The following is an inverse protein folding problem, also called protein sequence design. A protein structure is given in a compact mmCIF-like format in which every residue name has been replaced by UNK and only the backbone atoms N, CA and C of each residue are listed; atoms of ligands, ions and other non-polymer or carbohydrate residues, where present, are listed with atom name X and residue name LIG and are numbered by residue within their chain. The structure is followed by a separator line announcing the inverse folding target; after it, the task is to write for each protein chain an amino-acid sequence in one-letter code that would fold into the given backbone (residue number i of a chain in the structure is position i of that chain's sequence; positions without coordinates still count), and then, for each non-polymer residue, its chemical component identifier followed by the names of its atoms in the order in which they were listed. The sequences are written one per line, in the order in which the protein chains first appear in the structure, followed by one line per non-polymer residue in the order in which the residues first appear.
data_IF_496861047162
#
_entry.id   IF_496861047162
#
_cell.length_a   1.000
_cell.length_b   1.000
_cell.length_c   1.000
_cell.angle_alpha   90.00
_cell.angle_beta   90.00
_cell.angle_gamma   90.00
#
_symmetry.space_group_name_H-M   'P 1'
#
loop_
_entity.id
_entity.type
_entity.pdbx_description
1 polymer ?
#
# COMPACT_ATOMS: atom_id res chain seq x y z
N UNK A 1 3.61 -33.03 -4.62
CA UNK A 1 3.78 -31.53 -4.97
C UNK A 1 3.37 -30.69 -3.34
N UNK A 2 4.87 -30.01 -3.07
CA UNK A 2 4.48 -29.05 -1.87
C UNK A 2 3.07 -28.47 -1.50
N UNK A 3 2.48 -28.44 -0.57
CA UNK A 3 1.26 -27.54 0.09
C UNK A 3 1.19 -26.39 -0.27
N UNK A 4 2.49 -25.74 0.19
CA UNK A 4 2.78 -24.59 -0.43
C UNK A 4 2.91 -23.88 -1.89
N UNK A 5 3.36 -25.08 -2.76
CA UNK A 5 3.83 -24.90 -4.22
C UNK A 5 2.38 -24.55 -4.65
N UNK A 6 1.43 -26.51 -4.29
CA UNK A 6 0.05 -25.99 -4.95
C UNK A 6 -0.34 -25.02 -4.76
N UNK A 7 -0.54 -24.28 -3.44
CA UNK A 7 -1.57 -23.01 -2.98
C UNK A 7 -0.92 -21.86 -3.99
N UNK A 8 0.26 -22.20 -3.64
CA UNK A 8 0.57 -20.49 -4.23
C UNK A 8 -0.20 -20.85 -6.42
N UNK A 9 0.23 -21.87 -6.70
CA UNK A 9 0.04 -21.97 -8.19
C UNK A 9 -1.19 -21.73 -8.10
N UNK A 10 -2.28 -22.24 -7.44
CA UNK A 10 -4.24 -21.86 -7.36
C UNK A 10 -4.22 -20.69 -7.40
N UNK A 11 -3.96 -19.37 -6.52
CA UNK A 11 -3.75 -18.33 -6.59
C UNK A 11 -3.68 -18.40 -7.49
N UNK A 12 -2.48 -18.04 -8.12
CA UNK A 12 -1.74 -17.25 -9.65
C UNK A 12 -2.65 -18.08 -10.05
N UNK A 13 -3.39 -19.01 -11.00
CA UNK A 13 -4.13 -19.43 -11.60
C UNK A 13 -5.67 -18.55 -11.71
N UNK A 14 -5.89 -18.22 -10.54
CA UNK A 14 -7.49 -17.61 -10.10
C UNK A 14 -7.07 -16.04 -10.40
N UNK A 15 -6.19 -15.46 -10.28
CA UNK A 15 -5.55 -14.21 -10.73
C UNK A 15 -5.22 -13.93 -11.73
N UNK A 16 -4.85 -15.18 -12.39
CA UNK A 16 -4.59 -14.90 -14.14
C UNK A 16 -5.61 -15.48 -15.11
N UNK A 17 -6.30 -16.30 -14.87
CA UNK A 17 -7.32 -16.63 -15.80
C UNK A 17 -8.58 -16.05 -16.09
N UNK A 18 -8.61 -14.67 -15.64
CA UNK A 18 -9.74 -13.76 -16.64
C UNK A 18 -8.80 -13.04 -17.73
N UNK A 19 -7.63 -13.25 -17.96
CA UNK A 19 -6.95 -12.43 -18.82
C UNK A 19 -6.59 -13.28 -20.31
N UNK A 20 -6.35 -12.37 -20.83
CA UNK A 20 -7.32 -13.37 -22.48
C UNK A 20 -6.14 -14.12 -22.69
N UNK A 21 -6.37 -15.33 -23.29
CA UNK A 21 -5.99 -16.38 -24.07
C UNK A 21 -4.21 -16.00 -24.11
N UNK A 22 -3.07 -16.68 -23.61
CA UNK A 22 -2.26 -17.00 -24.15
C UNK A 22 -1.34 -15.54 -22.99
N UNK A 23 -1.60 -14.28 -22.90
CA UNK A 23 -1.60 -13.59 -22.07
C UNK A 23 -1.22 -14.14 -20.48
N UNK A 24 -2.48 -14.70 -20.58
CA UNK A 24 -2.72 -15.46 -19.18
C UNK A 24 -1.68 -16.85 -18.14
N UNK A 25 -1.31 -17.73 -19.48
CA UNK A 25 0.05 -18.65 -18.94
C UNK A 25 1.48 -17.56 -18.92
N UNK A 26 0.98 -16.59 -19.73
CA UNK A 26 2.30 -16.27 -19.98
C UNK A 26 3.20 -15.18 -18.78
N UNK A 27 1.57 -14.51 -18.56
CA UNK A 27 2.14 -14.01 -16.87
C UNK A 27 1.80 -14.77 -15.99
N UNK A 28 0.90 -15.54 -15.57
CA UNK A 28 1.53 -16.67 -14.75
C UNK A 28 3.13 -17.05 -14.30
N UNK A 29 3.53 -17.38 -15.34
CA UNK A 29 4.99 -17.83 -15.26
C UNK A 29 5.72 -16.69 -14.91
N UNK A 30 5.45 -15.19 -14.93
CA UNK A 30 5.87 -14.13 -15.04
C UNK A 30 5.87 -13.74 -13.18
N UNK A 31 4.39 -14.59 -12.79
CA UNK A 31 3.85 -14.15 -11.39
C UNK A 31 4.64 -15.32 -10.76
N UNK A 32 4.77 -16.92 -11.12
CA UNK A 32 5.59 -17.35 -10.58
C UNK A 32 7.25 -17.33 -10.22
N UNK A 33 7.54 -16.58 -11.53
CA UNK A 33 9.18 -16.18 -11.18
C UNK A 33 9.06 -14.89 -10.15
N UNK A 34 8.60 -13.99 -9.96
CA UNK A 34 8.56 -13.34 -9.09
C UNK A 34 8.54 -13.73 -7.74
N UNK A 35 7.05 -14.08 -7.53
CA UNK A 35 6.64 -15.46 -6.09
C UNK A 35 8.12 -16.32 -5.55
N UNK A 36 9.10 -16.79 -6.29
CA UNK A 36 9.51 -17.66 -6.37
C UNK A 36 10.98 -16.73 -5.92
N UNK A 37 10.62 -15.43 -6.31
CA UNK A 37 12.20 -14.56 -5.53
C UNK A 37 13.05 -14.56 -6.66
N UNK A 38 12.94 -15.01 -7.49
CA UNK A 38 13.78 -15.55 -8.65
C UNK A 38 14.98 -13.91 -9.10
N UNK A 39 13.75 -12.94 -8.63
CA UNK A 39 14.86 -11.44 -8.86
C UNK A 39 15.79 -11.31 -8.27
N UNK A 40 15.97 -11.85 -7.15
CA UNK A 40 17.21 -11.79 -5.70
C UNK A 40 18.57 -12.30 -6.51
N UNK A 41 18.89 -13.79 -7.49
CA UNK A 41 19.86 -13.97 -7.61
C UNK A 41 20.16 -13.70 -9.03
N UNK A 42 19.30 -13.22 -10.29
CA UNK A 42 19.19 -12.79 -11.14
C UNK A 42 19.62 -11.13 -10.51
N UNK A 43 20.03 -10.21 -9.57
CA UNK A 43 20.27 -9.09 -9.34
C UNK A 43 18.99 -7.73 -10.05
N UNK A 44 17.68 -8.78 -10.33
CA UNK A 44 16.88 -7.68 -10.65
C UNK A 44 16.66 -7.67 -12.45
N UNK A 45 17.55 -9.10 -13.32
CA UNK A 45 17.58 -9.17 -14.14
C UNK A 45 15.95 -10.22 -14.52
N UNK A 46 15.25 -10.16 -15.83
CA UNK A 46 14.16 -10.70 -16.04
C UNK A 46 14.38 -11.97 -16.57
N UNK A 47 15.48 -11.73 -17.78
CA UNK A 47 15.33 -13.27 -19.01
C UNK A 47 16.30 -14.43 -17.74
N UNK A 48 17.16 -13.88 -17.33
CA UNK A 48 17.78 -14.82 -16.37
C UNK A 48 16.60 -15.29 -15.29
N UNK A 49 16.10 -14.60 -14.41
CA UNK A 49 15.23 -15.09 -13.65
C UNK A 49 13.82 -16.29 -14.20
N UNK A 50 13.47 -15.48 -15.07
CA UNK A 50 12.71 -16.54 -15.92
C UNK A 50 13.38 -17.97 -16.28
N UNK A 51 14.41 -17.75 -16.69
CA UNK A 51 15.62 -19.19 -16.73
C UNK A 51 15.64 -20.07 -15.76
N UNK A 52 16.04 -19.11 -14.56
CA UNK A 52 16.34 -20.05 -13.47
C UNK A 52 14.80 -20.74 -12.90
N UNK A 53 13.40 -20.27 -13.42
CA UNK A 53 12.26 -21.09 -13.08
C UNK A 53 12.12 -22.42 -14.14
N UNK A 54 13.04 -22.85 -14.85
CA UNK A 54 12.96 -24.06 -15.70
C UNK A 54 11.87 -23.99 -17.09
N UNK A 55 12.37 -22.16 -17.52
CA UNK A 55 11.14 -22.05 -18.73
C UNK A 55 11.73 -22.57 -20.40
N UNK A 56 11.68 -22.57 -21.23
CA UNK A 56 12.08 -22.96 -22.50
C UNK A 56 12.10 -21.50 -22.61
N UNK A 57 13.18 -21.33 -23.59
CA UNK A 57 13.43 -20.01 -24.79
C UNK A 57 12.27 -19.30 -24.71
N UNK A 58 11.18 -20.18 -25.85
CA UNK A 58 10.24 -19.93 -26.35
C UNK A 58 9.01 -18.86 -25.22
N UNK A 59 8.93 -19.49 -24.15
CA UNK A 59 8.27 -19.50 -22.75
C UNK A 59 8.40 -18.00 -22.24
N UNK A 60 9.91 -17.90 -22.56
CA UNK A 60 10.87 -16.75 -21.66
C UNK A 60 9.97 -15.79 -22.29
N UNK A 61 9.97 -15.56 -23.33
CA UNK A 61 9.65 -14.46 -24.89
C UNK A 61 8.61 -14.11 -24.47
N UNK A 62 7.71 -15.41 -24.12
CA UNK A 62 6.13 -14.85 -24.00
C UNK A 62 5.62 -14.27 -23.39
N UNK A 63 6.42 -14.71 -21.71
CA UNK A 63 6.32 -13.90 -20.37
C UNK A 63 7.00 -12.62 -20.19
N UNK A 64 7.87 -12.26 -21.29
CA UNK A 64 8.45 -10.85 -21.10
C UNK A 64 7.50 -10.23 -22.11
N UNK A 65 7.13 -10.67 -23.39
CA UNK A 65 6.51 -9.82 -24.33
C UNK A 65 4.80 -10.16 -23.55
N UNK A 66 4.24 -10.77 -22.83
CA UNK A 66 3.03 -10.61 -21.67
C UNK A 66 3.20 -9.29 -20.88
N UNK A 67 4.53 -9.44 -20.00
CA UNK A 67 5.06 -8.41 -19.34
C UNK A 67 4.60 -7.01 -19.69
N UNK A 68 5.39 -6.51 -20.55
CA UNK A 68 5.88 -5.50 -21.51
C UNK A 68 4.37 -4.77 -22.34
N UNK A 69 4.11 -6.00 -22.97
CA UNK A 69 3.27 -5.05 -23.72
C UNK A 69 1.72 -6.33 -24.15
N UNK A 70 1.29 -6.83 -23.39
CA UNK A 70 0.38 -7.95 -23.20
C UNK A 70 -0.88 -6.82 -21.95
N UNK A 71 -2.21 -7.16 -22.83
CA UNK A 71 -3.33 -6.78 -22.51
C UNK A 71 -3.55 -7.27 -21.41
N UNK A 72 -3.14 -6.89 -20.17
CA UNK A 72 -3.61 -6.80 -18.81
C UNK A 72 -3.59 -5.49 -18.20
N UNK A 73 -4.60 -5.30 -16.72
CA UNK A 73 -4.87 -4.28 -16.17
C UNK A 73 -4.46 -5.17 -14.65
N UNK A 74 -3.81 -3.89 -13.63
CA UNK A 74 -3.28 -4.10 -12.73
C UNK A 74 -4.83 -4.45 -11.88
N UNK A 75 -5.55 -3.56 -11.71
CA UNK A 75 -6.84 -3.35 -11.11
C UNK A 75 -7.22 -5.07 -11.61
N UNK A 76 -7.90 -5.52 -12.75
CA UNK A 76 -8.51 -6.42 -12.83
C UNK A 76 -7.63 -7.75 -12.14
N UNK A 77 -6.16 -7.93 -12.15
CA UNK A 77 -5.60 -8.59 -11.54
C UNK A 77 -5.68 -8.75 -10.01
N UNK A 78 -5.72 -7.43 -9.17
CA UNK A 78 -6.10 -7.33 -7.70
C UNK A 78 -7.64 -7.19 -7.45
N UNK A 79 -8.94 -7.62 -8.27
CA UNK A 79 -10.27 -7.50 -7.96
C UNK A 79 -9.95 -9.45 -8.08
N UNK A 80 -9.35 -10.20 -9.22
CA UNK A 80 -9.29 -11.33 -9.00
C UNK A 80 -8.20 -12.06 -7.44
N UNK A 81 -7.16 -10.88 -7.01
CA UNK A 81 -7.04 -11.54 -5.75
C UNK A 81 -7.57 -11.32 -4.94
N UNK A 82 -8.23 -9.77 -4.27
CA UNK A 82 -9.14 -9.80 -3.36
C UNK A 82 -10.30 -11.26 -3.44
N UNK A 83 -11.09 -11.25 -4.79
CA UNK A 83 -12.07 -12.61 -4.72
C UNK A 83 -11.65 -13.84 -4.35
N UNK A 84 -10.37 -14.01 -4.59
CA UNK A 84 -9.77 -15.56 -4.06
C UNK A 84 -9.47 -15.43 -2.47
N UNK A 85 -9.13 -14.81 -2.10
CA UNK A 85 -9.16 -14.06 -0.47
C UNK A 85 -10.37 -13.97 0.34
N UNK A 86 -11.24 -13.74 -0.63
CA UNK A 86 -13.14 -13.51 0.49
C UNK A 86 -13.09 -15.25 -0.18
N UNK A 87 -13.00 -16.20 -1.10
CA UNK A 87 -13.57 -17.37 -1.13
C UNK A 87 -12.78 -18.30 -0.16
N UNK A 88 -11.52 -17.83 0.08
CA UNK A 88 -10.63 -18.69 1.10
C UNK A 88 -11.36 -18.47 2.28
N UNK A 89 -12.10 -17.41 2.84
CA UNK A 89 -12.49 -17.10 4.04
C UNK A 89 -11.88 -16.82 4.93
N UNK A 90 -10.49 -16.82 5.34
CA UNK A 90 -9.40 -16.95 6.01
C UNK A 90 -8.80 -15.64 6.92
N UNK A 91 -9.28 -14.58 5.62
CA UNK A 91 -8.66 -13.28 6.20
C UNK A 91 -10.16 -12.35 7.04
N UNK A 92 -10.13 -11.67 7.88
CA UNK A 92 -11.27 -11.62 8.56
C UNK A 92 -10.83 -9.67 8.71
N UNK A 93 -11.64 -8.83 8.02
CA UNK A 93 -10.96 -7.47 7.93
C UNK A 93 -11.42 -7.19 9.74
N UNK A 94 -10.48 -5.94 9.92
CA UNK A 94 -10.46 -5.28 11.25
C UNK A 94 -11.56 -4.13 11.28
N UNK A 95 -11.97 -3.86 12.26
CA UNK A 95 -13.49 -3.04 12.77
C UNK A 95 -13.30 -2.26 13.57
N UNK A 96 -13.25 -0.85 13.65
CA UNK A 96 -12.85 -0.26 14.80
C UNK A 96 -14.29 0.88 15.20
N UNK A 97 -15.48 0.92 15.97
CA UNK A 97 -16.47 2.30 16.42
C UNK A 97 -17.35 2.11 14.44
N UNK A 98 -17.27 0.90 14.51
CA UNK A 98 -18.02 0.93 13.01
C UNK A 98 -16.95 0.91 11.34
N UNK A 99 -16.16 1.64 11.92
CA UNK A 99 -14.72 1.82 10.65
C UNK A 99 -14.20 0.59 10.50
N UNK A 100 -13.87 -0.05 8.90
CA UNK A 100 -13.04 -0.51 8.75
C UNK A 100 -11.65 0.22 8.43
N UNK A 101 -10.41 -0.22 8.30
CA UNK A 101 -9.49 0.44 7.95
C UNK A 101 -9.30 0.56 6.39
N UNK A 102 -8.98 1.44 6.18
CA UNK A 102 -8.09 1.42 4.63
C UNK A 102 -6.47 2.19 4.72
N UNK A 103 -5.86 1.60 4.65
CA UNK A 103 -4.38 1.37 4.84
C UNK A 103 -3.90 2.61 3.29
N UNK A 104 -3.32 3.70 3.87
CA UNK A 104 -2.98 4.66 2.61
C UNK A 104 -1.48 4.65 2.66
N UNK A 105 -0.53 4.42 1.69
CA UNK A 105 1.14 5.07 2.09
C UNK A 105 1.77 5.03 0.51
N UNK A 106 2.16 5.76 0.47
CA UNK A 106 3.51 5.68 -0.96
C UNK A 106 5.07 5.01 -0.65
N UNK A 107 5.03 4.09 -1.69
CA UNK A 107 6.31 3.01 -1.74
C UNK A 107 7.41 3.86 -3.04
N UNK A 108 8.64 4.07 -2.44
CA UNK A 108 9.91 4.61 -3.88
C UNK A 108 10.35 2.79 -4.48
N UNK A 109 10.31 2.89 -5.84
CA UNK A 109 10.94 1.87 -5.59
C UNK A 109 12.60 2.46 -6.88
N UNK A 110 14.09 2.20 -5.59
CA UNK A 110 14.84 3.19 -5.99
C UNK A 110 15.50 3.06 -7.32
N UNK A 111 15.71 4.25 -8.40
CA UNK A 111 16.38 3.90 -9.65
C UNK A 111 17.24 4.98 -9.48
N UNK A 112 18.41 5.23 -8.87
CA UNK A 112 19.41 5.97 -8.67
C UNK A 112 20.12 6.32 -9.85
N UNK A 113 20.66 5.65 -10.53
CA UNK A 113 21.16 5.36 -12.30
C UNK A 113 20.19 5.70 -13.22
N UNK A 114 18.94 5.83 -13.12
CA UNK A 114 18.09 5.74 -14.12
C UNK A 114 18.06 7.04 -14.84
N UNK A 115 18.43 7.29 -16.07
CA UNK A 115 18.49 8.55 -16.83
C UNK A 115 17.05 8.69 -16.82
N UNK A 116 16.49 10.14 -16.85
CA UNK A 116 15.05 10.10 -16.93
C UNK A 116 13.80 9.71 -16.48
N UNK A 117 14.44 9.12 -15.11
CA UNK A 117 13.62 9.26 -14.08
C UNK A 117 12.73 9.93 -13.54
N UNK A 118 11.75 10.85 -13.93
CA UNK A 118 10.48 11.54 -13.64
C UNK A 118 10.51 11.98 -12.41
N UNK A 119 9.90 10.52 -11.42
CA UNK A 119 9.75 11.24 -10.06
C UNK A 119 10.67 10.46 -8.82
N UNK A 120 10.29 11.29 -8.24
CA UNK A 120 11.75 11.32 -7.29
C UNK A 120 10.94 11.01 -5.52
N UNK A 121 12.08 10.39 -4.48
CA UNK A 121 11.49 10.69 -3.43
C UNK A 121 12.41 10.68 -1.91
N UNK A 122 12.22 11.32 -0.71
CA UNK A 122 13.22 11.69 0.06
C UNK A 122 13.62 9.97 0.21
N UNK A 123 15.28 10.10 0.84
CA UNK A 123 15.97 8.86 0.90
C UNK A 123 16.56 9.32 2.25
N UNK A 124 15.96 8.77 3.54
CA UNK A 124 16.21 9.64 5.17
C UNK A 124 17.94 8.86 4.91
N UNK A 125 18.68 7.46 4.80
CA UNK A 125 20.22 7.93 4.67
C UNK A 125 21.32 8.59 3.85
N UNK A 126 20.40 8.66 2.71
CA UNK A 126 21.11 9.97 1.70
C UNK A 126 20.87 11.24 2.16
N UNK A 127 19.65 11.64 3.05
CA UNK A 127 19.42 13.08 3.51
C UNK A 127 18.79 13.90 2.38
N UNK A 128 18.77 13.58 1.01
CA UNK A 128 17.69 13.94 -0.12
C UNK A 128 16.89 13.28 -1.09
N UNK A 129 16.14 13.90 -1.79
CA UNK A 129 15.58 13.03 -2.92
C UNK A 129 15.74 12.66 -4.25
N UNK A 130 16.10 11.31 -3.95
CA UNK A 130 16.62 10.26 -5.24
C UNK A 130 15.81 9.86 -5.72
N UNK A 131 16.07 9.79 -7.26
CA UNK A 131 15.29 9.29 -8.52
C UNK A 131 14.84 7.62 -7.95
N UNK A 132 13.35 7.62 -7.91
CA UNK A 132 12.22 6.40 -7.53
C UNK A 132 11.00 6.45 -8.58
N UNK A 133 10.75 5.16 -8.38
CA UNK A 133 9.54 5.04 -9.47
C UNK A 133 8.66 5.19 -7.90
N UNK A 134 7.65 5.81 -8.21
CA UNK A 134 6.82 5.98 -6.44
C UNK A 134 5.79 5.92 -6.89
N UNK A 135 5.30 4.43 -6.02
CA UNK A 135 3.96 4.53 -6.17
C UNK A 135 2.58 4.47 -5.09
N UNK A 136 1.61 4.85 -5.19
CA UNK A 136 0.76 5.12 -4.34
C UNK A 136 -0.24 3.40 -4.00
N UNK A 137 -0.27 2.95 -3.00
CA UNK A 137 -1.02 2.15 -2.19
C UNK A 137 -1.81 2.44 -1.38
N UNK A 138 -3.02 1.96 -1.80
CA UNK A 138 -4.34 1.85 -0.56
C UNK A 138 -4.48 0.42 -0.80
N UNK A 139 -4.71 0.10 0.61
CA UNK A 139 -5.09 -1.88 1.09
C UNK A 139 -6.18 -1.89 2.60
N UNK A 140 -7.02 -2.71 2.30
CA UNK A 140 -8.13 -3.11 3.32
C UNK A 140 -6.76 -3.93 4.14
N UNK A 141 -7.25 -3.55 5.73
CA UNK A 141 -6.11 -4.32 6.48
C UNK A 141 -7.15 -5.54 7.26
N UNK A 142 -6.87 -6.85 7.98
CA UNK A 142 -7.45 -7.65 8.85
C UNK A 142 -6.36 -8.40 9.00
N UNK A 143 -6.86 -9.68 9.52
CA UNK A 143 -5.71 -10.30 10.12
C UNK A 143 -6.11 -11.82 9.77
N UNK A 144 -5.31 -12.81 9.37
CA UNK A 144 -4.69 -13.98 9.23
C UNK A 144 -4.93 -14.78 10.77
N UNK A 145 -5.69 -15.96 11.15
CA UNK A 145 -5.48 -15.94 12.48
C UNK A 145 -5.15 -14.83 13.44
N UNK A 146 -3.87 -15.03 14.29
CA UNK A 146 -3.00 -13.74 14.90
C UNK A 146 -2.17 -12.31 13.79
N UNK A 147 -2.00 -12.95 13.12
CA UNK A 147 -1.69 -11.76 12.40
C UNK A 147 -1.46 -11.04 11.50
N UNK A 148 -1.94 -9.34 11.41
CA UNK A 148 -2.02 -8.48 10.82
C UNK A 148 -1.65 -8.81 9.28
N UNK A 149 -2.64 -8.76 7.87
CA UNK A 149 -2.22 -8.51 6.99
C UNK A 149 -2.92 -7.65 5.80
N UNK A 150 -2.40 -6.58 4.98
CA UNK A 150 -2.57 -5.86 4.37
C UNK A 150 -3.35 -6.93 2.61
N UNK A 151 -4.47 -6.17 2.40
CA UNK A 151 -5.00 -6.99 0.99
C UNK A 151 -4.60 -5.41 0.33
N UNK A 152 -3.81 -5.44 -0.43
CA UNK A 152 -3.74 -4.46 -2.05
C UNK A 152 -4.69 -4.66 -2.58
N UNK A 153 -5.54 -3.26 -2.33
CA UNK A 153 -6.64 -2.78 -3.22
C UNK A 153 -6.58 -2.26 -4.10
N UNK A 154 -5.71 -0.98 -4.57
CA UNK A 154 -5.13 -0.40 -5.64
C UNK A 154 -3.65 0.08 -5.76
N UNK A 155 -2.88 0.42 -6.74
CA UNK A 155 -1.39 0.89 -6.65
C UNK A 155 -1.68 2.49 -7.37
N UNK A 156 -1.54 3.18 -7.25
CA UNK A 156 -1.50 4.34 -7.90
C UNK A 156 -0.17 4.98 -8.65
N UNK A 157 -0.12 5.06 -10.43
CA UNK A 157 1.39 5.18 -10.72
C UNK A 157 1.21 7.00 -10.58
N UNK A 158 2.21 7.58 -10.32
CA UNK A 158 2.73 9.02 -10.63
C UNK A 158 2.09 9.13 -12.34
N UNK A 159 1.60 10.76 -12.20
CA UNK A 159 1.30 11.06 -13.61
C UNK A 159 2.81 11.39 -14.46
N UNK A 160 3.05 10.99 -15.55
CA UNK A 160 4.35 11.61 -16.39
C UNK A 160 4.25 13.36 -16.69
N UNK A 161 2.94 13.61 -17.30
CA UNK A 161 2.92 14.75 -17.32
C UNK A 161 3.33 16.12 -16.02
N UNK A 162 2.76 15.34 -14.77
CA UNK A 162 3.12 15.64 -13.25
C UNK A 162 3.61 14.99 -12.59
N UNK A 163 4.88 14.75 -12.81
CA UNK A 163 5.61 13.49 -11.70
C UNK A 163 5.47 13.82 -10.01
N UNK A 164 5.56 15.27 -9.98
CA UNK A 164 6.09 15.50 -8.46
C UNK A 164 5.38 14.56 -7.28
N UNK A 165 5.73 14.53 -6.52
CA UNK A 165 4.73 13.57 -5.26
C UNK A 165 4.10 14.00 -4.39
N UNK A 166 3.93 15.67 -4.49
CA UNK A 166 2.96 16.21 -3.64
C UNK A 166 0.92 15.70 -4.90
N UNK A 167 1.92 15.50 -6.44
CA UNK A 167 0.30 15.44 -7.31
C UNK A 167 0.48 14.07 -7.40
N UNK A 168 1.59 12.94 -6.66
CA UNK A 168 1.14 12.04 -6.90
C UNK A 168 0.46 11.32 -5.10
N UNK A 169 0.43 12.66 -4.54
CA UNK A 169 -0.38 12.05 -3.18
C UNK A 169 -2.10 13.05 -3.16
N UNK A 170 -2.28 13.80 -4.31
CA UNK A 170 -3.00 14.65 -4.64
C UNK A 170 -4.20 13.51 -5.20
N UNK A 171 -3.44 12.53 -6.30
CA UNK A 171 -4.08 11.58 -6.83
C UNK A 171 -4.54 10.36 -6.13
N UNK A 172 -3.57 10.00 -5.09
CA UNK A 172 -4.29 9.02 -3.91
C UNK A 172 -5.06 9.45 -3.40
N UNK A 173 -5.43 10.20 -2.91
CA UNK A 173 -6.09 10.97 -2.12
C UNK A 173 -7.54 11.05 -2.72
N UNK A 174 -7.76 11.31 -4.07
CA UNK A 174 -8.56 11.45 -4.99
C UNK A 174 -8.79 10.29 -5.10
N UNK A 175 -8.32 8.89 -5.78
CA UNK A 175 -8.48 7.80 -5.54
C UNK A 175 -9.61 7.38 -4.37
N UNK A 176 -9.47 7.30 -3.31
CA UNK A 176 -9.48 6.72 -2.09
C UNK A 176 -10.96 7.62 -1.84
N UNK A 177 -11.23 8.67 -2.15
CA UNK A 177 -12.27 9.69 -2.22
C UNK A 177 -13.62 9.01 -3.08
N UNK A 178 -12.94 8.73 -4.31
CA UNK A 178 -14.03 8.46 -4.88
C UNK A 178 -14.22 6.90 -5.22
N UNK A 179 -13.62 5.82 -4.04
CA UNK A 179 -13.33 4.68 -3.93
C UNK A 179 -14.09 4.46 -2.84
N UNK A 180 -14.34 5.44 -1.50
CA UNK A 180 -14.47 5.12 -0.17
C UNK A 180 -15.37 5.03 0.04
N UNK A 181 -15.60 3.07 0.79
CA UNK A 181 -17.35 2.99 1.18
C UNK A 181 -17.61 3.41 2.35
N UNK A 182 -18.69 3.70 2.58
CA UNK A 182 -19.48 4.25 3.94
C UNK A 182 -18.83 3.88 5.16
N UNK A 183 -18.09 2.74 5.42
CA UNK A 183 -18.01 2.00 6.68
C UNK A 183 -16.33 1.68 6.42
N UNK A 184 -15.84 2.94 5.40
CA UNK A 184 -13.86 2.59 4.99
C UNK A 184 -13.60 4.00 5.98
N UNK A 185 -12.52 3.46 6.57
CA UNK A 185 -11.43 5.01 7.30
C UNK A 185 -10.48 4.60 6.56
N UNK A 186 -9.86 5.79 5.80
CA UNK A 186 -8.36 6.04 5.40
C UNK A 186 -7.87 6.73 6.23
N UNK A 187 -6.34 5.52 6.68
CA UNK A 187 -5.16 5.81 7.64
C UNK A 187 -4.10 6.31 6.77
N UNK A 188 -3.86 7.02 6.91
CA UNK A 188 -2.48 8.09 6.50
C UNK A 188 -1.30 8.15 7.14
N UNK A 189 -0.64 8.40 6.38
CA UNK A 189 1.04 8.86 7.03
C UNK A 189 1.29 10.62 7.18
N UNK A 190 2.13 10.59 8.19
CA UNK A 190 2.59 12.25 8.42
C UNK A 190 2.66 13.03 6.81
N UNK A 191 3.40 11.91 5.65
CA UNK A 191 3.46 12.62 4.54
C UNK A 191 2.34 13.30 4.03
N UNK A 192 1.08 13.01 4.19
CA UNK A 192 -0.26 13.71 3.82
C UNK A 192 -0.80 14.68 4.57
N UNK A 193 -0.86 15.78 4.44
CA UNK A 193 -1.23 17.17 5.03
C UNK A 193 -2.63 17.22 5.07
N UNK A 194 -3.38 17.40 5.93
CA UNK A 194 -5.27 17.73 6.45
C UNK A 194 -5.40 18.83 5.36
N UNK A 195 -4.81 20.05 5.19
CA UNK A 195 -5.02 20.74 3.76
C UNK A 195 -5.47 20.03 2.25
N UNK A 196 -4.98 19.28 1.74
CA UNK A 196 -4.62 18.25 1.09
C UNK A 196 -5.80 17.31 1.00
N UNK A 197 -6.67 16.80 2.06
CA UNK A 197 -7.13 15.94 2.15
C UNK A 197 -8.94 16.89 2.33
N UNK A 198 -8.71 18.40 3.12
CA UNK A 198 -9.89 18.95 3.35
C UNK A 198 -10.06 19.54 1.54
N UNK A 199 -9.13 19.76 0.94
CA UNK A 199 -9.44 19.84 -0.93
C UNK A 199 -10.29 19.11 -1.52
N UNK A 200 -9.85 18.43 -1.71
CA UNK A 200 -10.48 16.83 -1.96
C UNK A 200 -11.84 16.45 -1.24
N UNK A 201 -12.01 17.49 -0.35
CA UNK A 201 -13.54 16.99 0.67
C UNK A 201 -13.09 15.40 1.07
N UNK A 202 -12.46 15.03 1.68
CA UNK A 202 -12.23 13.84 2.32
C UNK A 202 -12.80 14.06 3.86
N UNK A 203 -14.06 13.79 4.23
CA UNK A 203 -14.85 14.07 5.33
C UNK A 203 -14.23 13.51 6.69
N UNK A 204 -13.69 12.35 6.12
CA UNK A 204 -13.52 11.38 7.16
C UNK A 204 -12.30 10.58 7.19
N UNK A 205 -11.07 10.73 8.53
CA UNK A 205 -9.85 9.99 8.02
C UNK A 205 -8.80 10.04 9.41
N UNK A 206 -7.79 9.00 9.48
CA UNK A 206 -6.87 9.71 10.39
C UNK A 206 -5.95 9.67 9.89
N UNK A 207 -4.90 10.53 10.37
CA UNK A 207 -3.70 10.93 9.29
C UNK A 207 -2.75 11.83 10.80
N UNK A 208 -1.34 11.09 10.78
CA UNK A 208 -0.46 11.08 11.62
C UNK A 208 -0.04 12.82 11.51
N UNK A 209 0.05 13.15 12.79
CA UNK A 209 0.68 14.85 12.67
C UNK A 209 2.39 14.71 12.73
N UNK A 210 3.04 15.87 12.72
CA UNK A 210 4.17 16.16 12.76
C UNK A 210 4.39 16.72 14.58
N UNK A 211 5.39 16.56 15.18
CA UNK A 211 4.62 16.72 16.73
C UNK A 211 4.98 18.01 16.79
N UNK A 212 5.38 19.05 15.98
CA UNK A 212 5.56 20.49 16.29
C UNK A 212 4.05 20.88 15.61
N UNK A 213 2.96 20.26 15.47
CA UNK A 213 1.78 20.67 14.85
C UNK A 213 0.98 21.72 15.89
N UNK A 214 0.54 22.75 15.12
CA UNK A 214 -0.30 23.67 15.72
C UNK A 214 -1.72 23.72 14.93
N UNK A 215 -2.52 23.94 15.54
CA UNK A 215 -3.97 24.31 14.95
C UNK A 215 -4.89 25.73 15.61
N UNK A 216 -5.61 25.82 15.59
CA UNK A 216 -6.52 27.36 16.21
C UNK A 216 -7.87 26.37 16.46
N UNK A 217 -8.66 27.01 17.50
CA UNK A 217 -10.23 26.67 18.08
C UNK A 217 -10.80 27.05 16.45
N UNK A 218 -12.05 26.58 16.04
CA UNK A 218 -13.22 27.29 15.58
C UNK A 218 -13.92 28.12 15.70
N UNK A 219 -13.58 28.39 17.28
CA UNK A 219 -14.36 29.62 18.26
C UNK A 219 -13.64 30.73 18.49
N UNK A 220 -13.95 31.88 18.38
CA UNK A 220 -13.47 33.06 18.87
C UNK A 220 -13.13 33.57 20.21
N UNK A 221 -12.05 33.64 20.56
CA UNK A 221 -11.96 34.19 21.92
C UNK A 221 -13.00 35.29 22.55
N UNK A 222 -13.34 34.99 23.60
CA UNK A 222 -13.63 36.90 24.42
C UNK A 222 -13.10 37.93 23.81
N UNK A 223 -13.81 38.85 23.32
CA UNK A 223 -13.43 40.52 23.20
C UNK A 223 -13.15 40.96 24.15
N UNK A 224 -12.17 41.99 24.41
CA UNK A 224 -11.28 42.57 25.70
C UNK A 224 -11.78 43.97 25.35
N UNK A 225 -12.41 44.30 24.39
CA UNK A 225 -12.96 45.47 23.91
C UNK A 225 -12.32 46.86 23.98
N UNK A 226 -10.74 45.64 23.57
CA UNK A 226 -9.40 47.08 23.46
C UNK A 226 -9.10 46.03 22.00
N UNK A 227 -8.56 47.23 20.71
CA UNK A 227 -7.79 46.51 19.51
C UNK A 227 -8.79 46.05 18.38
N UNK A 228 -7.85 45.15 17.51
CA UNK A 228 -9.09 44.78 17.12
C UNK A 228 -9.84 43.89 16.87
N UNK A 229 -11.01 43.83 16.71
CA UNK A 229 -12.15 41.93 16.80
C UNK A 229 -11.54 41.26 16.26
N UNK A 230 -11.00 40.08 17.19
CA UNK A 230 -10.43 38.71 16.71
C UNK A 230 -10.99 38.37 15.66
N UNK A 231 -10.48 37.33 14.66
CA UNK A 231 -10.30 36.66 13.28
C UNK A 231 -10.56 35.74 13.62
N UNK A 232 -9.20 35.27 14.36
CA UNK A 232 -8.99 33.88 14.29
C UNK A 232 -9.32 33.08 15.63
N UNK A 233 -9.58 31.83 16.60
CA UNK A 233 -9.40 31.35 17.11
C UNK A 233 -8.11 30.95 18.04
N UNK A 234 -8.22 30.51 19.37
CA UNK A 234 -6.68 30.41 19.74
C UNK A 234 -6.18 29.32 19.53
N UNK A 235 -4.88 29.57 19.73
CA UNK A 235 -3.79 28.85 19.17
C UNK A 235 -3.74 27.24 20.14
N UNK A 236 -3.86 26.19 19.42
CA UNK A 236 -3.62 25.02 20.50
C UNK A 236 -2.51 24.64 19.89
N UNK A 237 -1.74 23.69 20.51
CA UNK A 237 -0.40 23.17 20.71
C UNK A 237 -0.55 21.71 21.11
N UNK A 238 -0.58 21.05 20.70
CA UNK A 238 -1.17 19.22 21.54
C UNK A 238 0.23 18.71 21.96
N UNK A 239 1.64 19.05 21.85
CA UNK A 239 2.80 18.61 22.62
C UNK A 239 3.42 19.85 23.24
N UNK A 240 4.01 19.71 24.01
CA UNK A 240 5.10 20.68 24.00
C UNK A 240 6.56 20.56 23.83
N UNK A 241 7.31 21.56 23.49
CA UNK A 241 8.60 21.51 22.46
C UNK A 241 9.40 22.94 23.21
N UNK A 242 10.63 22.18 22.46
CA UNK A 242 11.76 23.39 22.53
C UNK A 242 12.05 24.00 21.42
N UNK A 243 12.09 25.43 21.20
CA UNK A 243 12.47 25.97 20.55
C UNK A 243 13.45 27.32 20.69
N UNK A 244 14.00 27.40 19.81
CA UNK A 244 15.55 28.18 20.11
C UNK A 244 15.53 28.56 21.81
N UNK A 245 15.91 27.35 22.07
CA UNK A 245 16.13 27.48 23.71
C UNK A 245 14.88 27.74 24.66
N UNK A 246 13.81 28.21 24.27
CA UNK A 246 12.77 28.64 24.85
C UNK A 246 11.54 27.07 25.08
N UNK A 247 11.42 27.21 26.24
CA UNK A 247 9.86 25.90 26.38
C UNK A 247 8.81 26.54 25.92
N UNK A 248 8.30 25.46 25.13
CA UNK A 248 6.69 26.73 24.55
C UNK A 248 5.84 25.24 25.14
N UNK A 249 4.91 25.12 26.23
CA UNK A 249 4.24 24.27 26.76
C UNK A 249 3.08 24.05 25.79
N UNK A 250 2.55 22.94 26.41
CA UNK A 250 1.29 22.47 25.41
C UNK A 250 -0.24 22.99 25.71
N UNK A 251 -0.75 23.04 24.98
CA UNK A 251 -1.84 23.75 25.57
C UNK A 251 -2.80 22.41 25.90
N UNK A 252 -3.63 23.00 26.91
CA UNK A 252 -4.25 21.58 27.77
C UNK A 252 -5.45 21.16 26.80
N UNK A 253 -5.76 19.89 27.11
CA UNK A 253 -6.47 18.72 26.49
C UNK A 253 -8.08 18.87 26.78
N UNK A 254 -8.90 18.95 26.29
CA UNK A 254 -10.13 19.54 26.46
C UNK A 254 -10.75 17.71 27.08
N UNK A 255 -10.74 17.21 27.01
CA UNK A 255 -10.34 15.77 27.36
C UNK A 255 -9.73 15.01 27.57
N UNK A 256 -9.37 13.79 28.19
CA UNK A 256 -8.55 12.57 28.44
C UNK A 256 -9.22 11.54 29.19
N UNK A 257 -8.92 10.40 28.09
CA UNK A 257 -9.24 9.05 28.04
C UNK A 257 -8.28 7.95 28.56
N UNK A 258 -8.58 6.86 29.41
CA UNK A 258 -7.74 6.01 29.88
C UNK A 258 -8.28 4.55 29.62
N UNK A 259 -7.60 3.42 29.04
CA UNK A 259 -7.87 2.23 28.98
C UNK A 259 -6.84 1.16 29.18
N UNK A 260 -7.30 0.33 29.22
CA UNK A 260 -6.15 -0.60 29.61
C UNK A 260 -6.64 -2.31 28.59
N UNK A 261 -5.40 -2.94 27.33
CA UNK A 261 -5.32 -3.77 26.13
C UNK A 261 -4.41 -4.30 26.83
N UNK A 262 -4.74 -5.87 26.94
CA UNK A 262 -3.47 -6.95 26.89
C UNK A 262 -2.72 -6.74 28.45
N UNK A 263 -3.08 -6.15 29.57
CA UNK A 263 -2.53 -5.61 30.38
C UNK A 263 -2.09 -4.28 30.40
N UNK A 264 -1.89 -3.82 29.37
CA UNK A 264 -0.73 -2.16 29.02
C UNK A 264 -2.16 -1.28 29.26
N UNK A 265 -1.79 -0.61 29.83
CA UNK A 265 -2.44 1.06 30.05
C UNK A 265 -2.10 1.99 29.15
N UNK A 266 -2.96 2.45 28.13
CA UNK A 266 -3.14 3.45 27.31
C UNK A 266 -3.82 4.95 27.66
N UNK A 267 -3.29 6.07 27.72
CA UNK A 267 -3.55 7.05 27.50
C UNK A 267 -3.49 7.74 26.34
N UNK A 268 -5.06 8.98 26.34
CA UNK A 268 -5.31 9.70 25.71
C UNK A 268 -5.77 10.95 25.80
N UNK A 269 -4.75 12.02 24.77
CA UNK A 269 -5.69 13.38 25.23
C UNK A 269 -5.78 13.90 24.51
N UNK A 270 -7.06 14.73 23.69
CA UNK A 270 -8.29 15.02 22.74
C UNK A 270 -8.06 16.84 22.90
N UNK A 271 -7.84 17.31 21.37
CA UNK A 271 -8.29 18.29 21.50
C UNK A 271 -9.70 19.14 20.42
N UNK A 272 -10.97 19.32 20.38
CA UNK A 272 -12.00 19.27 19.78
C UNK A 272 -12.29 20.50 19.11
N UNK A 273 -12.82 20.30 17.65
CA UNK A 273 -12.80 21.42 16.98
C UNK A 273 -11.91 22.47 16.51
N UNK A 274 -11.28 21.94 15.75
CA UNK A 274 -10.05 22.44 15.58
C UNK A 274 -10.00 22.61 13.64
N UNK A 275 -9.52 23.45 13.04
CA UNK A 275 -8.60 24.50 11.90
C UNK A 275 -7.30 24.55 11.93
N UNK A 276 -7.18 24.50 10.81
CA UNK A 276 -5.70 24.86 10.05
C UNK A 276 -5.24 26.39 11.09
N UNK A 277 -4.19 26.47 11.51
CA UNK A 277 -3.36 27.96 12.10
C UNK A 277 -3.21 28.63 11.78
N UNK A 278 -4.13 28.70 9.65
CA UNK A 278 -4.25 30.19 9.18
C UNK A 278 -5.50 30.41 8.69
N UNK A 279 -6.27 29.84 9.34
CA UNK A 279 -8.37 29.57 9.06
C UNK A 279 -8.67 30.44 10.14
N UNK A 280 -9.32 31.18 9.49
CA UNK A 280 -10.00 32.34 10.19
C UNK A 280 -11.64 31.59 10.71
N UNK A 281 -11.78 31.75 11.52
CA UNK A 281 -13.31 31.43 12.33
C UNK A 281 -14.41 31.49 11.72
N UNK A 282 -14.64 30.42 11.44
CA UNK A 282 -16.26 30.67 10.28
C UNK A 282 -17.16 28.60 10.73
N UNK A 283 -18.39 29.05 10.85
CA UNK A 283 -19.29 27.91 11.18
C UNK A 283 -18.96 26.76 10.03
N UNK A 284 -18.94 26.90 8.82
CA UNK A 284 -18.63 26.41 7.45
C UNK A 284 -17.17 26.10 7.46
N UNK A 285 -16.45 25.81 8.46
CA UNK A 285 -14.85 25.62 8.11
C UNK A 285 -15.25 23.99 8.32
N UNK A 286 -14.07 23.20 7.46
CA UNK A 286 -14.28 21.81 8.08
C UNK A 286 -13.35 22.13 8.98
N UNK A 287 -13.87 21.29 10.31
CA UNK A 287 -12.92 21.15 11.24
C UNK A 287 -12.78 19.40 11.66
N UNK A 288 -11.59 19.26 12.46
CA UNK A 288 -11.19 18.09 12.81
C UNK A 288 -10.99 17.97 14.43
N UNK A 289 -10.17 17.17 15.31
CA UNK A 289 -9.98 16.52 16.43
C UNK A 289 -8.72 16.14 15.96
N UNK A 290 -7.78 16.79 17.23
CA UNK A 290 -6.41 16.19 17.47
C UNK A 290 -6.00 15.14 18.43
N UNK A 291 -5.49 14.51 18.93
CA UNK A 291 -5.26 13.27 19.75
C UNK A 291 -3.75 12.75 19.96
N UNK A 292 -3.53 12.84 21.15
CA UNK A 292 -1.92 12.62 21.45
C UNK A 292 -2.21 10.94 22.19
N UNK A 293 -1.88 10.26 21.57
CA UNK A 293 -1.94 8.68 21.80
C UNK A 293 -0.75 8.16 22.92
N UNK A 294 -0.61 8.31 23.69
CA UNK A 294 0.46 7.35 24.78
C UNK A 294 0.12 6.32 24.79
N UNK A 295 1.40 5.40 24.23
CA UNK A 295 1.53 4.15 24.48
C UNK A 295 2.63 3.81 25.39
N UNK A 296 3.42 3.21 26.12
CA UNK A 296 3.88 2.99 27.43
C UNK A 296 5.47 2.51 26.80
N UNK A 297 4.49 1.98 25.92
CA UNK A 297 6.23 1.07 25.07
C UNK A 297 6.95 1.78 24.02
N UNK A 298 6.60 3.17 23.55
CA UNK A 298 7.03 3.85 23.26
C UNK A 298 7.41 5.58 23.62
N UNK A 299 8.54 6.13 23.57
CA UNK A 299 8.81 7.29 24.19
C UNK A 299 8.01 8.16 23.93
N UNK A 300 7.54 8.76 22.37
CA UNK A 300 6.86 9.84 22.15
C UNK A 300 5.12 9.19 21.86
N UNK A 301 4.16 9.59 21.92
CA UNK A 301 3.20 9.57 21.88
C UNK A 301 2.75 10.02 20.06
N UNK A 302 1.38 8.88 19.61
CA UNK A 302 1.49 9.58 18.44
C UNK A 302 0.16 10.44 18.21
N UNK A 303 0.54 11.81 17.75
CA UNK A 303 -0.36 12.82 17.15
C UNK A 303 -0.86 12.50 16.30
N UNK A 304 -2.44 12.42 16.30
CA UNK A 304 -3.37 11.92 15.02
C UNK A 304 -4.38 12.92 14.87
N UNK A 305 -4.53 13.28 13.49
CA UNK A 305 -5.80 14.03 13.49
C UNK A 305 -7.02 13.28 12.52
N UNK A 306 -8.57 13.62 13.27
CA UNK A 306 -9.49 12.89 12.90
C UNK A 306 -10.71 13.91 12.45
N UNK A 307 -11.52 13.79 11.36
CA UNK A 307 -12.74 14.89 11.63
C UNK A 307 -13.58 13.87 12.40
N UNK A 308 -13.76 13.40 12.63
CA UNK A 308 -15.08 12.25 13.86
C UNK A 308 -14.36 12.38 15.10
N UNK A 309 -15.54 11.99 15.71
CA UNK A 309 -15.48 11.65 17.34
C UNK A 309 -15.35 10.19 17.95
N UNK A 310 -14.03 9.84 17.89
CA UNK A 310 -13.66 8.28 18.16
C UNK A 310 -12.81 8.31 19.12
N UNK A 311 -13.27 7.06 19.84
CA UNK A 311 -12.42 7.05 21.34
C UNK A 311 -10.63 6.76 21.18
N UNK A 312 -9.99 6.97 22.01
CA UNK A 312 -8.73 6.48 21.85
C UNK A 312 -8.01 5.06 21.84
N UNK A 313 -9.01 4.24 21.84
CA UNK A 313 -9.11 3.08 21.51
C UNK A 313 -9.24 2.70 20.09
N UNK A 314 -10.18 3.29 19.65
CA UNK A 314 -10.71 2.84 18.33
C UNK A 314 -9.48 4.08 17.13
N UNK A 315 -8.91 4.63 17.62
CA UNK A 315 -8.02 5.73 16.71
C UNK A 315 -7.34 5.21 16.64
N UNK A 316 -6.37 4.04 18.02
CA UNK A 316 -5.01 3.54 18.43
C UNK A 316 -5.24 2.51 17.23
N UNK A 317 -6.12 2.04 17.26
CA UNK A 317 -6.43 0.38 16.12
C UNK A 317 -6.52 0.71 14.81
N UNK A 318 -7.12 2.07 14.90
CA UNK A 318 -7.09 2.37 12.87
C UNK A 318 -6.05 2.86 12.40
N UNK A 319 -4.68 3.69 13.40
CA UNK A 319 -3.71 3.92 13.16
C UNK A 319 -2.79 2.67 13.34
N UNK A 320 -2.71 2.24 13.98
CA UNK A 320 -1.94 0.79 14.12
C UNK A 320 -2.29 -0.43 12.95
N UNK A 321 -3.50 -0.17 12.33
CA UNK A 321 -3.50 -0.83 10.98
C UNK A 321 -3.25 -0.24 9.79
N UNK A 322 -2.52 1.28 9.73
CA UNK A 322 -1.37 1.07 8.70
C UNK A 322 -0.06 0.58 8.70
N UNK A 323 0.38 0.24 9.27
CA UNK A 323 1.71 -0.50 9.19
C UNK A 323 1.52 -1.63 8.54
N UNK A 324 0.52 -2.57 8.46
CA UNK A 324 0.63 -4.00 7.49
C UNK A 324 0.37 -3.54 5.81
N UNK A 325 0.34 -2.14 5.67
CA UNK A 325 0.40 -1.53 4.10
C UNK A 325 2.33 -2.10 3.79
N UNK A 326 3.17 -1.51 4.61
CA UNK A 326 4.26 -1.63 4.58
C UNK A 326 5.03 -2.56 4.12
N UNK A 327 4.26 -3.78 4.55
CA UNK A 327 5.09 -5.50 4.29
C UNK A 327 4.61 -5.59 3.01
N UNK A 328 3.76 -4.95 1.97
CA UNK A 328 3.76 -5.61 1.04
C UNK A 328 4.75 -4.86 0.08
N UNK A 329 5.29 -3.50 0.08
CA UNK A 329 6.62 -3.69 -1.09
C UNK A 329 8.00 -4.16 0.10
N UNK A 330 7.96 -3.81 1.43
CA UNK A 330 9.04 -5.04 2.28
C UNK A 330 9.17 -6.04 1.80
N UNK A 331 7.97 -7.37 1.11
CA UNK A 331 8.18 -8.32 0.45
C UNK A 331 8.64 -7.82 -0.98
N UNK A 332 7.75 -7.36 -1.83
CA UNK A 332 7.98 -7.44 -3.28
C UNK A 332 9.72 -6.82 -3.32
N UNK A 333 9.98 -5.80 -2.61
CA UNK A 333 11.79 -5.04 -2.88
C UNK A 333 12.18 -6.22 -2.08
N UNK A 334 12.38 -6.69 -0.81
CA UNK A 334 13.48 -7.36 -0.23
C UNK A 334 13.35 -9.18 -0.15
N UNK A 335 12.18 -9.87 -0.40
CA UNK A 335 12.01 -10.95 -0.62
C UNK A 335 11.81 -11.39 -1.93
N UNK A 336 11.10 -10.58 -2.89
CA UNK A 336 11.09 -10.95 -3.85
C UNK A 336 12.03 -10.49 -5.14
N UNK A 337 13.09 -9.38 -4.24
CA UNK A 337 14.04 -9.02 -5.10
C UNK A 337 13.98 -7.48 -6.19
N UNK A 338 12.58 -7.59 -5.83
CA UNK A 338 11.79 -6.06 -7.08
C UNK A 338 12.96 -4.99 -6.83
N UNK A 339 13.65 -4.68 -5.91
CA UNK A 339 14.09 -3.48 -5.17
C UNK A 339 15.79 -3.18 -6.22
N UNK A 340 15.64 -4.29 -6.67
CA UNK A 340 16.62 -3.90 -7.79
C UNK A 340 15.90 -4.14 -9.35
N UNK A 341 16.12 -3.53 -10.55
CA UNK A 341 15.30 -3.45 -11.46
C UNK A 341 15.95 -3.44 -12.75
N UNK A 342 16.33 -3.81 -13.60
CA UNK A 342 16.82 -3.92 -14.84
C UNK A 342 16.12 -3.98 -16.28
N UNK A 343 14.77 -3.14 -15.95
CA UNK A 343 13.90 -2.57 -17.14
C UNK A 343 14.10 -1.14 -17.55
N UNK A 344 13.92 -0.42 -18.51
CA UNK A 344 14.03 0.60 -18.83
C UNK A 344 13.07 1.56 -19.72
N UNK A 345 12.71 0.52 -20.45
CA UNK A 345 11.31 1.01 -21.05
C UNK A 345 10.59 1.86 -20.40
N UNK A 346 9.65 2.67 -20.24
CA UNK A 346 8.69 3.80 -19.39
C UNK A 346 7.46 2.36 -19.30
N UNK A 347 6.55 1.85 -19.87
CA UNK A 347 5.70 1.01 -19.30
C UNK A 347 6.00 0.00 -18.35
N UNK A 348 7.45 -0.96 -18.81
CA UNK A 348 8.19 -1.75 -17.98
C UNK A 348 9.05 -1.34 -16.67
N UNK A 349 9.21 0.06 -17.02
CA UNK A 349 9.35 0.59 -15.23
C UNK A 349 8.35 0.81 -14.05
N UNK A 350 7.36 0.70 -15.05
CA UNK A 350 5.53 0.88 -13.76
C UNK A 350 5.15 -0.57 -13.94
N UNK A 351 5.51 -1.52 -14.71
CA UNK A 351 4.91 -2.74 -14.62
C UNK A 351 5.49 -3.64 -13.41
N UNK A 352 6.49 -3.29 -13.53
CA UNK A 352 6.80 -4.20 -12.50
C UNK A 352 7.19 -3.98 -10.73
N UNK A 353 6.91 -2.52 -10.98
CA UNK A 353 6.71 -2.65 -9.05
C UNK A 353 5.28 -3.74 -9.00
N UNK A 354 4.48 -2.84 -9.87
CA UNK A 354 3.24 -3.09 -10.04
C UNK A 354 2.61 -5.01 -9.82
N UNK A 355 3.49 -5.38 -10.43
CA UNK A 355 3.35 -6.92 -10.39
C UNK A 355 3.87 -7.02 -9.29
N UNK A 356 5.17 -7.00 -8.90
CA UNK A 356 6.35 -7.03 -7.78
C UNK A 356 5.14 -6.97 -6.66
N UNK A 357 4.44 -6.06 -6.49
CA UNK A 357 3.80 -5.16 -5.14
C UNK A 357 2.04 -6.22 -5.36
N UNK A 358 1.80 -6.67 -6.31
CA UNK A 358 0.69 -7.89 -6.13
C UNK A 358 1.25 -9.35 -5.90
N UNK A 359 2.61 -9.25 -6.01
CA UNK A 359 2.95 -11.10 -6.16
C UNK A 359 3.26 -10.85 -4.50
N UNK A 360 4.30 -9.24 -4.20
CA UNK A 360 4.29 -8.89 -2.57
C UNK A 360 2.74 -9.35 -1.46
N UNK A 361 1.67 -8.67 -1.68
CA UNK A 361 0.50 -8.75 -1.30
C UNK A 361 0.16 -10.48 -1.12
N UNK A 362 0.26 -11.31 -2.33
CA UNK A 362 -0.26 -12.63 -2.57
C UNK A 362 0.78 -13.14 -1.54
N UNK A 363 2.55 -13.07 -1.58
CA UNK A 363 3.02 -14.40 -0.86
C UNK A 363 2.95 -13.84 0.89
N UNK A 364 2.68 -12.62 1.07
CA UNK A 364 2.23 -12.36 3.00
C UNK A 364 1.08 -13.25 3.03
N UNK A 365 0.00 -13.06 2.23
CA UNK A 365 -1.37 -13.66 2.86
C UNK A 365 -1.04 -14.69 3.01
N UNK A 366 -0.45 -15.45 1.48
CA UNK A 366 -0.25 -17.11 1.47
C UNK A 366 0.40 -17.49 2.53
N UNK A 367 1.60 -16.44 3.24
CA UNK A 367 2.99 -16.89 4.10
C UNK A 367 1.59 -17.44 5.69
N UNK A 368 0.61 -15.96 5.42
CA UNK A 368 -0.10 -16.00 7.11
C UNK A 368 -0.90 -17.56 6.60
N UNK A 369 -1.41 -18.28 6.00
CA UNK A 369 -2.48 -18.91 5.71
C UNK A 369 -2.10 -20.52 5.42
N UNK A 370 -0.73 -20.99 5.33
CA UNK A 370 -0.01 -21.79 5.20
C UNK A 370 0.86 -22.44 6.29
N UNK A 371 1.04 -23.91 7.25
CA UNK A 371 2.24 -23.81 7.81
C UNK A 371 3.71 -22.99 7.81
N UNK A 372 3.93 -22.41 8.85
CA UNK A 372 5.22 -21.80 8.65
C UNK A 372 6.47 -23.40 8.55
N UNK A 373 7.19 -22.81 7.98
CA UNK A 373 8.51 -23.17 7.29
C UNK A 373 9.41 -23.39 7.74
N UNK A 374 10.01 -24.36 9.01
CA UNK A 374 11.51 -24.25 9.35
C UNK A 374 12.64 -24.07 8.52
N UNK A 375 13.41 -22.85 9.33
CA UNK A 375 14.30 -22.70 8.04
C UNK A 375 15.37 -23.66 8.87
N UNK A 376 15.59 -24.82 9.43
CA UNK A 376 16.53 -25.66 9.77
C UNK A 376 16.11 -26.23 11.09
N UNK A 377 16.72 -27.04 11.80
CA UNK A 377 16.56 -28.16 12.89
C UNK A 377 16.47 -27.10 14.35
N UNK A 378 17.25 -26.36 14.34
CA UNK A 378 17.18 -24.94 15.65
C UNK A 378 16.09 -24.30 15.51
N UNK A 379 14.98 -24.26 14.64
CA UNK A 379 13.96 -23.06 14.30
C UNK A 379 12.57 -24.14 14.53
N UNK A 380 12.52 -24.32 16.13
CA UNK A 380 11.40 -24.69 16.63
C UNK A 380 10.01 -24.35 17.29
N UNK A 381 10.41 -23.04 16.44
CA UNK A 381 8.88 -22.38 16.38
C UNK A 381 9.05 -21.62 15.56
N UNK A 382 8.88 -21.69 14.11
CA UNK A 382 8.69 -21.60 12.98
C UNK A 382 7.58 -20.01 12.71
N UNK A 383 7.79 -19.22 12.61
CA UNK A 383 6.95 -17.74 11.97
C UNK A 383 7.03 -17.95 10.60
N UNK A 384 5.10 -17.84 10.44
CA UNK A 384 4.64 -17.79 8.86
C UNK A 384 5.04 -16.41 8.57
N UNK A 385 6.43 -16.69 7.72
CA UNK A 385 6.37 -15.17 6.99
C UNK A 385 6.84 -15.23 5.19
N UNK A 386 6.57 -14.01 4.62
CA UNK A 386 6.86 -13.70 2.93
C UNK A 386 7.75 -14.61 2.58
N UNK A 387 9.42 -14.41 3.42
CA UNK A 387 10.74 -14.96 2.91
C UNK A 387 11.21 -16.31 3.21
N UNK A 388 9.83 -16.79 4.00
CA UNK A 388 9.82 -18.28 4.35
C UNK A 388 9.05 -18.76 3.34
N UNK A 389 7.92 -18.51 3.10
CA UNK A 389 7.29 -19.26 1.68
C UNK A 389 8.15 -19.11 0.39
N UNK A 390 8.71 -18.17 -0.49
CA UNK A 390 9.38 -17.82 -0.90
C UNK A 390 10.64 -18.81 -0.83
N UNK A 391 11.33 -18.82 0.32
CA UNK A 391 12.73 -19.96 0.34
C UNK A 391 11.91 -21.56 -0.46
N UNK A 392 10.43 -21.97 -0.06
CA UNK A 392 10.22 -22.72 -0.25
C UNK A 392 9.98 -22.90 -1.91
N UNK A 393 9.17 -21.64 -2.68
CA UNK A 393 8.84 -21.69 -4.07
C UNK A 393 10.11 -21.49 -5.08
N UNK A 394 11.10 -20.96 -4.46
CA UNK A 394 12.44 -20.46 -5.00
C UNK A 394 13.35 -21.90 -5.60
N UNK A 395 12.92 -23.16 -4.53
CA UNK A 395 13.55 -24.76 -4.67
C UNK A 395 12.89 -24.75 -5.38
N UNK A 396 11.51 -25.01 -5.85
CA UNK A 396 10.72 -25.48 -7.05
C UNK A 396 10.88 -24.92 -8.55
N UNK A 397 11.22 -25.49 -9.64
CA UNK A 397 11.20 -24.71 -10.62
C UNK A 397 9.20 -24.69 -11.17
N UNK A 398 8.90 -24.18 -12.17
CA UNK A 398 7.74 -23.82 -12.39
C UNK A 398 7.09 -25.44 -12.57
N UNK A 399 6.09 -25.50 -11.34
CA UNK A 399 5.57 -26.82 -11.17
C UNK A 399 5.03 -27.10 -12.73
N UNK A 400 5.07 -27.86 -13.54
CA UNK A 400 4.77 -28.03 -14.94
C UNK A 400 3.61 -29.02 -14.41
N UNK A 401 3.98 -30.28 -13.88
CA UNK A 401 2.68 -31.47 -13.53
C UNK A 401 1.48 -30.70 -12.63
N UNK A 402 1.18 -29.14 -12.11
CA UNK A 402 -0.15 -28.19 -11.71
C UNK A 402 -0.83 -29.23 -12.75
N UNK A 403 -2.10 -29.31 -12.36
CA UNK A 403 -3.26 -29.39 -13.51
C UNK A 403 -3.81 -27.66 -13.59
N UNK A 404 -3.66 -27.33 -14.52
CA UNK A 404 -3.30 -25.71 -15.00
C UNK A 404 -5.39 -25.83 -15.32
N UNK A 405 -6.28 -25.00 -14.71
CA UNK A 405 -7.50 -24.52 -15.59
C UNK A 405 -7.52 -24.20 -16.67
N UNK A 406 -8.57 -24.86 -17.53
CA UNK A 406 -8.84 -24.95 -19.00
C UNK A 406 -8.48 -23.53 -19.59
N UNK A 407 -8.81 -22.42 -19.00
CA UNK A 407 -9.17 -20.94 -19.45
C UNK A 407 -7.23 -20.44 -19.28
N UNK A 408 -6.70 -21.62 -18.61
CA UNK A 408 -5.02 -20.74 -18.97
C UNK A 408 -4.40 -21.38 -19.95
N UNK A 409 -4.52 -21.15 -21.19
CA UNK A 409 -4.11 -21.76 -22.23
C UNK A 409 -2.78 -20.84 -22.79
N UNK A 410 -1.77 -21.32 -23.79
CA UNK A 410 -0.65 -20.24 -24.35
C UNK A 410 -1.65 -20.15 -26.00
N UNK A 411 -2.42 -20.87 -26.50
CA UNK A 411 -2.85 -20.22 -27.73
C UNK A 411 -4.57 -20.34 -27.55
N UNK A 412 -5.31 -19.87 -28.49
CA UNK A 412 -6.82 -19.44 -28.68
C UNK A 412 -6.83 -21.13 -29.43
N UNK A 413 -8.78 -21.50 -28.72
CA UNK A 413 -8.80 -22.78 -29.70
C UNK A 413 -9.65 -22.19 -30.48
N UNK A 414 -10.34 -22.83 -31.72
CA UNK A 414 -11.22 -22.55 -32.67
C UNK A 414 -12.43 -21.60 -32.29
N UNK A 415 -12.65 -22.01 -31.12
CA UNK A 415 -13.62 -21.13 -30.39
C UNK A 415 -13.70 -19.70 -30.32
N UNK A 416 -12.23 -19.83 -29.67
CA UNK A 416 -11.88 -18.09 -29.16
C UNK A 416 -11.04 -17.63 -30.66
N UNK A 417 -11.35 -18.24 -31.79
CA UNK A 417 -10.71 -18.02 -32.90
C UNK A 417 -11.43 -16.34 -33.79
N UNK A 418 -10.06 -15.40 -33.52
CA UNK A 418 -10.69 -13.79 -33.80
C UNK A 418 -10.22 -14.50 -35.20
N UNK A 419 -10.71 -13.95 -36.53
CA UNK A 419 -10.76 -13.67 -37.72
C UNK A 419 -8.60 -12.67 -38.31
N UNK A 420 -7.89 -13.43 -38.87
CA UNK A 420 -6.68 -12.74 -39.30
C UNK A 420 -7.19 -11.24 -39.51
N UNK A 421 -6.50 -10.31 -38.92
CA UNK A 421 -6.69 -8.93 -38.63
C UNK A 421 -7.26 -8.14 -37.92
N UNK A 422 -8.22 -8.79 -37.43
CA UNK A 422 -8.50 -7.46 -35.85
C UNK A 422 -7.80 -8.07 -35.33
N UNK A 423 -7.11 -8.74 -34.82
CA UNK A 423 -6.01 -8.85 -33.74
C UNK A 423 -4.93 -8.00 -34.12
N UNK A 424 -4.67 -7.70 -35.38
CA UNK A 424 -3.68 -6.78 -36.39
C UNK A 424 -4.10 -5.43 -35.63
N UNK A 425 -5.46 -4.94 -36.26
CA UNK A 425 -5.80 -3.66 -35.66
C UNK A 425 -5.77 -3.71 -34.45
N UNK A 426 -6.37 -4.24 -33.36
CA UNK A 426 -6.53 -4.09 -32.12
C UNK A 426 -4.72 -3.56 -31.70
N UNK A 427 -3.77 -4.38 -32.19
CA UNK A 427 -2.47 -3.72 -31.69
C UNK A 427 -1.89 -2.80 -32.21
N UNK A 428 -2.11 -2.15 -33.51
CA UNK A 428 -2.12 -0.93 -33.78
C UNK A 428 -2.86 0.46 -33.28
N UNK A 429 -4.13 0.15 -32.71
CA UNK A 429 -4.57 1.11 -32.20
C UNK A 429 -3.92 0.82 -30.85
N UNK A 430 -3.54 -0.16 -30.16
CA UNK A 430 -2.90 0.00 -28.57
C UNK A 430 -1.47 0.73 -29.02
N UNK A 431 -0.99 0.67 -30.23
CA UNK A 431 0.81 1.45 -30.42
C UNK A 431 0.29 2.94 -30.74
N UNK A 432 -0.71 3.15 -31.08
CA UNK A 432 -1.19 4.34 -31.88
C UNK A 432 -1.57 5.00 -30.36
N UNK A 433 -2.20 4.91 -29.44
CA UNK A 433 -2.62 5.43 -28.05
C UNK A 433 -1.84 5.33 -27.10
N UNK A 434 -0.42 5.11 -27.09
CA UNK A 434 0.62 4.58 -26.28
C UNK A 434 2.01 5.95 -27.08
#
# INVERSE_FOLDING_TARGET
MPIAVARTMGALCVVTQRLPIGTNLALLHFLWMLASGQLLPSRGAIFPALQAIGLPVAAIRRAWAAFWGGAWELDTLLQSWAAYVQEQGQWQPHQYEGYYPLAVDLTPFWRPALKGCLTKHYHPAAGKALAAIVMGLIARVGSVRSQRVALLAEVVRADPDDPAEASLQAKVVRRVVTNLADDEMPVLDAGFRIRELQVVKLLRYVVRLAKNFTARRNALPEYKGRGRYPEYGELVRPLARTYKGKAIPATPSDRTETWTEDGITFRAEFWDNLVLSDVKVHPANPTFNVVAIYDPRYREPWLLACPLKLSGAALRGLYRDRWPVEQVPLAAKQMLGAGRQFVFASESQQRLPELALLAGSMVTYLAATLPATPTGFWDRQPKPTPGRLRRVLARTPFPKSFPLPERIRKKASVADHLPKGILGHRRQKQAANA
#
